data_IF_656715911512
#
_entry.id   IF_656715911512
#
_cell.length_a   1.000
_cell.length_b   1.000
_cell.length_c   1.000
_cell.angle_alpha   90.00
_cell.angle_beta   90.00
_cell.angle_gamma   90.00
#
_symmetry.space_group_name_H-M   'P 1'
#
loop_
_entity.id
_entity.type
_entity.pdbx_description
1 polymer ?
#
# COMPACT_ATOMS: atom_id res chain seq x y z
N UNK A 1 -1.54 24.16 -5.41
CA UNK A 1 -1.22 23.81 -6.71
C UNK A 1 -0.02 22.43 -6.45
N UNK A 2 -0.46 21.57 -6.79
CA UNK A 2 0.79 20.49 -6.68
C UNK A 2 0.75 20.48 -8.61
N UNK A 3 1.96 21.43 -8.96
CA UNK A 3 2.49 21.10 -10.44
C UNK A 3 3.27 19.88 -10.75
N UNK A 4 2.52 19.16 -11.27
CA UNK A 4 2.52 17.64 -12.04
C UNK A 4 3.52 18.00 -13.02
N UNK A 5 4.62 18.13 -12.87
CA UNK A 5 5.53 18.32 -14.26
C UNK A 5 5.96 16.79 -14.79
N UNK A 6 5.08 16.58 -15.75
CA UNK A 6 5.27 15.35 -16.46
C UNK A 6 6.51 15.21 -17.97
N UNK A 7 7.47 14.76 -17.51
CA UNK A 7 8.48 14.67 -18.63
C UNK A 7 8.77 13.13 -18.77
N UNK A 8 8.05 12.40 -20.05
CA UNK A 8 8.99 11.69 -20.68
C UNK A 8 7.78 9.96 -20.88
N UNK A 9 7.94 9.60 -21.96
CA UNK A 9 7.15 8.20 -22.28
C UNK A 9 7.21 7.17 -21.25
N UNK A 10 7.98 6.81 -20.45
CA UNK A 10 7.73 5.85 -19.31
C UNK A 10 6.86 6.42 -18.30
N UNK A 11 6.16 7.50 -18.12
CA UNK A 11 5.08 7.82 -17.32
C UNK A 11 4.03 7.11 -17.76
N UNK A 12 3.76 6.87 -19.24
CA UNK A 12 2.55 6.69 -19.84
C UNK A 12 2.14 5.22 -19.45
N UNK A 13 3.10 4.14 -19.42
CA UNK A 13 2.92 2.76 -18.85
C UNK A 13 1.72 2.75 -17.33
N UNK A 14 2.30 3.33 -16.60
CA UNK A 14 2.25 3.40 -15.16
C UNK A 14 0.96 3.99 -15.12
N UNK A 15 0.97 5.13 -15.69
CA UNK A 15 -0.31 6.22 -15.96
C UNK A 15 -1.65 5.93 -16.75
N UNK A 16 -1.40 4.72 -18.02
CA UNK A 16 -2.17 3.82 -18.72
C UNK A 16 -2.87 2.57 -17.96
N UNK A 17 -2.45 2.04 -16.54
CA UNK A 17 -2.95 1.13 -15.73
C UNK A 17 -3.46 1.87 -14.84
N UNK A 18 -3.40 3.11 -14.31
CA UNK A 18 -4.17 4.10 -13.33
C UNK A 18 -5.25 4.20 -14.09
N UNK A 19 -5.02 4.56 -15.29
CA UNK A 19 -6.42 5.10 -16.35
C UNK A 19 -7.28 4.51 -16.12
N UNK A 20 -6.99 3.36 -16.72
CA UNK A 20 -7.83 1.92 -16.77
C UNK A 20 -8.98 1.65 -15.75
N UNK A 21 -7.90 1.59 -14.47
CA UNK A 21 -8.71 1.65 -13.07
C UNK A 21 -9.60 2.68 -13.05
N UNK A 22 -9.18 3.71 -12.66
CA UNK A 22 -10.23 4.63 -12.75
C UNK A 22 -11.37 5.12 -13.62
N UNK A 23 -11.05 4.56 -15.17
CA UNK A 23 -11.97 4.94 -16.27
C UNK A 23 -13.05 3.57 -15.78
N UNK A 24 -12.65 2.44 -15.58
CA UNK A 24 -13.45 1.15 -15.24
C UNK A 24 -14.43 1.70 -14.04
N UNK A 25 -13.98 2.61 -12.85
CA UNK A 25 -14.50 2.75 -11.69
C UNK A 25 -15.04 4.06 -11.58
N UNK A 26 -15.29 4.56 -12.82
CA UNK A 26 -15.69 6.10 -12.87
C UNK A 26 -16.87 6.03 -12.74
N UNK A 27 -18.10 6.95 -11.54
CA UNK A 27 -18.84 7.08 -12.25
C UNK A 27 -19.72 9.01 -12.84
N UNK A 28 -19.92 8.86 -13.41
CA UNK A 28 -20.63 10.10 -14.58
C UNK A 28 -20.73 11.22 -13.06
N UNK A 29 -20.77 12.36 -13.32
CA UNK A 29 -21.08 13.15 -12.09
C UNK A 29 -20.71 13.25 -10.77
N UNK A 30 -19.46 12.60 -10.70
CA UNK A 30 -19.44 12.49 -9.10
C UNK A 30 -18.16 13.50 -9.26
N UNK A 31 -17.98 14.26 -7.54
CA UNK A 31 -16.47 14.90 -7.12
C UNK A 31 -15.62 13.62 -6.90
N UNK A 32 -15.75 12.37 -6.55
CA UNK A 32 -14.95 11.77 -6.31
C UNK A 32 -14.59 10.24 -7.11
N UNK A 33 -13.21 9.97 -7.62
CA UNK A 33 -12.90 9.50 -8.55
C UNK A 33 -13.28 7.68 -8.70
N UNK A 34 -13.38 7.00 -7.36
CA UNK A 34 -14.38 5.92 -6.52
C UNK A 34 -15.44 6.46 -6.25
N UNK A 35 -16.95 5.26 -6.65
CA UNK A 35 -18.14 5.52 -5.96
C UNK A 35 -18.05 4.73 -4.81
N UNK A 36 -17.10 4.90 -3.88
CA UNK A 36 -17.01 4.97 -2.53
C UNK A 36 -18.55 6.12 -1.13
N UNK A 37 -17.84 7.30 -1.84
CA UNK A 37 -18.08 8.16 -1.41
C UNK A 37 -19.50 8.94 -2.29
N UNK A 38 -20.78 9.47 -2.34
CA UNK A 38 -21.68 9.89 -2.83
C UNK A 38 -22.17 11.71 -2.69
N UNK A 39 -21.92 11.86 -1.27
CA UNK A 39 -22.36 12.85 -0.96
C UNK A 39 -21.51 13.74 -0.94
N UNK A 40 -21.31 15.13 -1.46
CA UNK A 40 -20.37 16.12 -1.31
C UNK A 40 -21.09 17.24 0.42
N UNK A 41 -21.91 16.65 1.04
CA UNK A 41 -21.60 17.35 2.78
C UNK A 41 -20.87 16.48 3.47
N UNK A 42 -19.88 17.58 4.05
CA UNK A 42 -18.66 16.83 4.81
C UNK A 42 -19.42 15.73 6.09
N UNK A 43 -20.05 15.86 6.74
CA UNK A 43 -20.77 14.91 7.45
C UNK A 43 -20.97 14.00 7.09
N UNK A 44 -21.61 13.99 5.97
CA UNK A 44 -22.41 12.11 5.20
C UNK A 44 -21.33 11.68 4.81
N UNK A 45 -20.41 12.40 4.10
CA UNK A 45 -19.22 12.06 3.51
C UNK A 45 -18.52 11.42 4.73
N UNK A 46 -18.01 12.07 5.08
CA UNK A 46 -17.59 11.24 6.81
C UNK A 46 -18.16 10.29 7.17
N UNK A 47 -19.32 9.67 7.25
CA UNK A 47 -20.03 8.85 7.65
C UNK A 47 -19.74 7.53 6.49
N UNK A 48 -20.06 8.49 5.39
CA UNK A 48 -19.73 6.75 4.03
C UNK A 48 -18.92 6.72 4.29
N UNK A 49 -17.50 7.32 4.23
CA UNK A 49 -15.89 6.98 4.78
C UNK A 49 -15.78 6.12 5.60
N UNK A 50 -16.72 6.36 7.05
CA UNK A 50 -15.86 5.39 7.94
C UNK A 50 -16.82 3.82 7.68
N UNK A 51 -18.25 4.16 7.25
CA UNK A 51 -18.72 2.43 7.25
C UNK A 51 -18.07 1.75 5.73
N UNK A 52 -17.67 2.64 5.09
CA UNK A 52 -16.64 1.87 3.58
C UNK A 52 -15.32 1.31 4.11
N UNK A 53 -14.73 1.91 4.96
CA UNK A 53 -13.26 1.75 5.48
C UNK A 53 -13.36 0.60 6.33
N UNK A 54 -14.39 0.29 7.74
CA UNK A 54 -14.64 -0.47 8.32
C UNK A 54 -15.44 -2.01 7.59
N UNK A 55 -15.70 -1.87 6.63
CA UNK A 55 -16.29 -2.73 5.52
C UNK A 55 -14.77 -3.42 4.68
N UNK A 56 -14.39 -2.57 4.58
CA UNK A 56 -12.52 -2.99 3.67
C UNK A 56 -11.82 -3.80 4.54
N UNK A 57 -11.91 -2.86 5.97
CA UNK A 57 -11.07 -3.92 6.91
C UNK A 57 -11.60 -5.45 7.66
N UNK A 58 -13.12 -5.15 7.38
CA UNK A 58 -13.48 -6.98 7.83
C UNK A 58 -13.40 -7.80 6.48
N UNK A 59 -13.52 -7.33 5.22
CA UNK A 59 -13.15 -7.82 4.36
C UNK A 59 -11.95 -8.64 4.10
N UNK A 60 -10.67 -7.78 4.39
CA UNK A 60 -9.22 -8.20 4.70
C UNK A 60 -9.13 -8.95 5.35
N UNK A 61 -9.79 -8.85 7.10
CA UNK A 61 -9.72 -9.53 7.41
C UNK A 61 -10.08 -11.49 7.24
N UNK A 62 -11.54 -11.54 6.29
CA UNK A 62 -11.56 -12.33 5.73
C UNK A 62 -11.51 -13.18 4.99
N UNK A 63 -10.66 -12.21 3.55
CA UNK A 63 -9.33 -12.72 3.17
C UNK A 63 -8.24 -13.32 3.32
N UNK A 64 -7.89 -12.62 4.52
CA UNK A 64 -6.43 -13.42 5.18
C UNK A 64 -6.87 -14.56 5.75
N UNK A 65 -8.02 -14.85 6.28
CA UNK A 65 -8.21 -16.32 6.90
C UNK A 65 -8.26 -17.33 5.85
N UNK A 66 -9.15 -16.72 4.54
CA UNK A 66 -9.60 -17.74 3.60
C UNK A 66 -8.16 -17.83 2.34
N UNK A 67 -6.97 -17.33 2.84
CA UNK A 67 -5.91 -17.47 1.96
C UNK A 67 -4.61 -18.03 3.37
N UNK A 68 -5.19 -18.54 4.34
CA UNK A 68 -4.23 -19.05 5.46
C UNK A 68 -3.02 -17.93 5.78
N UNK A 69 -3.44 -16.82 5.55
CA UNK A 69 -2.00 -15.47 5.99
C UNK A 69 -1.30 -16.06 7.18
N UNK A 70 -0.15 -16.07 7.65
CA UNK A 70 0.49 -15.91 8.72
C UNK A 70 0.19 -14.55 9.33
N UNK A 71 0.04 -13.96 8.73
CA UNK A 71 -0.52 -12.20 9.31
C UNK A 71 -1.72 -11.90 8.74
N UNK A 72 -2.33 -10.80 9.78
CA UNK A 72 -3.66 -10.17 9.14
C UNK A 72 -3.11 -9.00 8.57
N UNK A 73 -3.74 -9.36 6.75
CA UNK A 73 -3.91 -8.33 5.60
C UNK A 73 -4.52 -6.77 6.82
N UNK A 74 -4.50 -5.74 6.48
CA UNK A 74 -4.26 -4.60 6.51
C UNK A 74 -4.29 -4.26 5.10
N UNK A 75 -4.89 -2.31 5.57
CA UNK A 75 -4.45 -1.46 4.02
C UNK A 75 -2.70 -1.11 4.13
N UNK A 76 -2.31 -1.08 5.11
CA UNK A 76 -0.95 -1.20 4.94
C UNK A 76 -0.37 -2.19 4.63
N UNK A 77 -0.39 -3.61 4.41
CA UNK A 77 0.33 -4.57 3.57
C UNK A 77 0.46 -4.17 2.85
N UNK A 78 -0.04 -3.68 1.89
CA UNK A 78 0.14 -3.20 0.49
C UNK A 78 1.33 -2.43 -0.03
N UNK A 79 1.48 -1.26 0.98
CA UNK A 79 2.34 -0.71 1.59
C UNK A 79 3.77 -0.98 1.96
N UNK A 80 3.63 -2.01 2.72
CA UNK A 80 5.04 -2.84 3.05
C UNK A 80 5.57 -3.91 2.52
N UNK A 81 4.49 -4.03 1.31
CA UNK A 81 4.81 -5.50 0.75
C UNK A 81 5.67 -4.50 -0.85
N UNK A 82 5.23 -3.18 -0.94
CA UNK A 82 5.44 -2.34 -2.24
C UNK A 82 6.43 -2.10 -2.05
N UNK A 83 6.85 -1.26 -0.80
CA UNK A 83 8.42 -1.55 0.06
C UNK A 83 9.59 -2.30 0.04
N UNK A 84 9.02 -3.35 0.27
CA UNK A 84 9.89 -4.67 0.48
C UNK A 84 10.29 -4.99 -1.01
N UNK A 85 9.21 -5.47 -2.08
CA UNK A 85 9.69 -5.50 -3.34
C UNK A 85 10.39 -4.83 -3.75
N UNK A 86 10.08 -3.33 -3.88
CA UNK A 86 10.78 -2.21 -4.76
C UNK A 86 12.54 -2.33 -3.69
N UNK A 87 12.68 -3.11 -2.53
CA UNK A 87 13.93 -3.14 -1.99
C UNK A 87 14.69 -4.30 -2.53
N UNK A 88 13.54 -5.39 -2.71
CA UNK A 88 14.24 -6.70 -3.28
C UNK A 88 14.41 -6.55 -4.75
N UNK A 89 14.12 -5.96 -5.49
CA UNK A 89 14.13 -5.09 -7.15
C UNK A 89 15.64 -4.57 -7.10
N UNK A 90 16.47 -3.86 -5.62
CA UNK A 90 17.29 -3.27 -5.98
C UNK A 90 17.28 -1.52 -5.96
N UNK A 91 15.61 -1.22 -6.02
CA UNK A 91 15.43 -0.06 -6.27
C UNK A 91 16.12 1.44 -5.41
N UNK A 92 16.98 2.07 -6.07
CA UNK A 92 17.37 2.94 -4.72
C UNK A 92 16.67 3.37 -3.88
N UNK A 93 17.54 3.64 -2.69
CA UNK A 93 16.03 4.05 -1.52
C UNK A 93 15.33 5.83 -1.66
N UNK A 94 15.98 6.32 -2.49
CA UNK A 94 15.57 7.58 -2.67
C UNK A 94 14.39 7.89 -3.70
N UNK A 95 14.05 6.84 -4.10
CA UNK A 95 12.56 6.23 -5.14
C UNK A 95 12.43 5.63 -4.15
N UNK A 96 12.41 4.69 -3.28
CA UNK A 96 11.02 4.43 -2.46
C UNK A 96 11.06 5.51 -1.62
N UNK A 97 11.77 6.34 -1.13
CA UNK A 97 11.21 7.14 -0.06
C UNK A 97 10.43 8.13 -0.88
N UNK A 98 10.73 8.69 -1.98
CA UNK A 98 9.69 9.49 -2.92
C UNK A 98 8.00 8.53 -3.00
N UNK A 99 8.45 7.46 -3.06
CA UNK A 99 7.04 6.75 -3.78
C UNK A 99 6.70 6.39 -2.75
N UNK A 100 7.13 6.27 -1.21
CA UNK A 100 6.57 6.56 -0.05
C UNK A 100 5.92 7.98 0.36
N UNK A 101 6.33 9.09 -0.30
CA UNK A 101 5.86 10.26 0.48
C UNK A 101 6.87 10.57 1.72
N UNK A 102 7.98 9.84 2.00
CA UNK A 102 8.82 10.49 3.32
C UNK A 102 9.76 11.58 3.04
N UNK A 103 9.66 12.22 4.13
CA UNK A 103 10.31 13.49 4.34
C UNK A 103 11.87 13.14 3.71
N UNK A 104 12.12 12.34 4.50
CA UNK A 104 13.73 11.93 4.22
C UNK A 104 14.10 10.45 4.06
N UNK A 105 15.39 10.28 3.47
CA UNK A 105 15.69 8.90 2.99
C UNK A 105 15.85 7.65 4.57
N UNK A 106 16.39 8.94 5.54
CA UNK A 106 16.63 8.04 6.69
C UNK A 106 15.23 7.22 7.18
N UNK A 107 14.20 7.83 7.15
CA UNK A 107 12.95 7.63 7.31
C UNK A 107 12.45 5.99 6.34
N UNK A 108 13.02 6.23 5.36
CA UNK A 108 12.98 4.99 4.75
C UNK A 108 13.68 3.69 5.24
N UNK A 109 15.02 4.06 5.45
CA UNK A 109 16.25 3.37 5.73
C UNK A 109 15.55 2.71 6.94
N UNK A 110 14.85 3.53 8.06
CA UNK A 110 14.84 2.52 9.34
C UNK A 110 13.36 1.87 9.35
N UNK A 111 12.20 2.68 8.51
CA UNK A 111 11.24 1.48 8.12
C UNK A 111 11.51 0.35 6.92
N UNK A 112 12.35 0.41 6.37
CA UNK A 112 12.79 -1.09 5.41
C UNK A 112 13.50 -1.47 6.47
N UNK A 113 14.72 -1.51 7.48
CA UNK A 113 15.32 -2.38 8.76
C UNK A 113 14.07 -2.88 9.41
N UNK A 114 13.06 -2.14 9.60
CA UNK A 114 12.28 -2.81 10.45
C UNK A 114 11.30 -4.08 10.46
N UNK A 115 11.09 -3.84 8.84
CA UNK A 115 10.50 -5.15 8.43
C UNK A 115 11.17 -5.95 7.50
N UNK A 116 13.14 -6.14 7.93
CA UNK A 116 14.04 -6.75 7.74
C UNK A 116 13.93 -7.52 9.24
N UNK A 117 13.96 -7.12 10.41
CA UNK A 117 14.13 -7.88 11.59
C UNK A 117 13.29 -9.06 11.62
N UNK A 118 11.84 -8.76 11.21
CA UNK A 118 11.19 -9.91 10.98
C UNK A 118 11.70 -11.18 10.61
N UNK A 119 12.37 -11.08 9.36
CA UNK A 119 13.56 -12.16 8.32
C UNK A 119 14.27 -12.53 9.42
N UNK A 120 15.28 -11.87 9.67
CA UNK A 120 16.37 -11.96 10.21
C UNK A 120 16.09 -13.20 11.73
N UNK A 121 14.55 -12.63 12.31
CA UNK A 121 14.13 -13.45 13.65
C UNK A 121 12.94 -14.68 13.43
N UNK A 122 12.69 -14.81 12.15
CA UNK A 122 12.15 -15.67 10.94
C UNK A 122 13.52 -17.03 11.12
N UNK A 123 14.61 -16.30 10.27
CA UNK A 123 15.68 -17.28 9.95
C UNK A 123 16.50 -17.81 11.63
N UNK A 124 16.63 -16.68 12.52
CA UNK A 124 17.31 -17.25 14.19
C UNK A 124 16.49 -18.24 14.72
N UNK A 125 14.71 -18.40 14.27
CA UNK A 125 14.02 -19.13 14.75
C UNK A 125 14.50 -20.56 13.84
N UNK A 126 14.55 -20.51 13.00
CA UNK A 126 15.04 -21.66 12.24
C UNK A 126 16.25 -22.24 12.51
N UNK A 127 17.58 -21.17 12.83
CA UNK A 127 18.62 -22.26 13.47
C UNK A 127 18.46 -22.52 14.87
N UNK A 128 18.12 -22.36 15.56
CA UNK A 128 17.51 -22.76 16.62
C UNK A 128 16.52 -23.70 17.02
N UNK A 129 15.76 -24.21 16.37
CA UNK A 129 15.41 -25.49 16.16
C UNK A 129 16.56 -26.62 15.49
N UNK A 130 16.71 -26.19 14.67
CA UNK A 130 17.65 -27.42 13.98
C UNK A 130 18.67 -27.77 14.91
N UNK A 131 19.05 -26.95 15.97
CA UNK A 131 20.21 -27.05 17.13
C UNK A 131 19.68 -27.93 18.12
N UNK A 132 18.41 -28.13 18.23
CA UNK A 132 17.47 -29.03 19.08
C UNK A 132 17.10 -29.72 18.81
N UNK A 133 17.45 -30.55 17.33
CA UNK A 133 16.98 -31.87 17.13
C UNK A 133 18.32 -32.55 17.36
#
# INVERSE_FOLDING_TARGET
EIGVRLVGSEMCIRDRSIQQIINRHNVSDSPYVFPILTSTDAIEAYEQYRIALNTHNRLLGKLSEMLDCKCKLTSYTSRHSWATAARNHNVPISVISQGMGHTSEQTTQIYLTTLENSVIDNANKGIIMSLLE
#
